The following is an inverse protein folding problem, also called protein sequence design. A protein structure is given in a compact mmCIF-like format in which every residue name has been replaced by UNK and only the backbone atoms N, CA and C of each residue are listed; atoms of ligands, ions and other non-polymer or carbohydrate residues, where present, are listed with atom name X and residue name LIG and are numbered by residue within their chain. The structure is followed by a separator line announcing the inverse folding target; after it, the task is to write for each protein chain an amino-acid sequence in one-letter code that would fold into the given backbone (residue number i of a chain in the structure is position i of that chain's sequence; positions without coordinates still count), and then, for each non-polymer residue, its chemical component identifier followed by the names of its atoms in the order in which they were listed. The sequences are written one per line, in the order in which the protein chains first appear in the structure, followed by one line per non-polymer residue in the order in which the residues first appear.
data_IF_964091174801
#
_entry.id   IF_964091174801
#
_cell.length_a   1.000
_cell.length_b   1.000
_cell.length_c   1.000
_cell.angle_alpha   90.00
_cell.angle_beta   90.00
_cell.angle_gamma   90.00
#
_symmetry.space_group_name_H-M   'P 1'
#
loop_
_entity.id
_entity.type
_entity.pdbx_description
1 polymer ?
#
# COMPACT_ATOMS: atom_id res chain seq x y z
N UNK A 1 2.18 -7.61 -1.45
CA UNK A 1 3.81 -7.39 -1.07
C UNK A 1 4.16 -6.64 0.30
N UNK A 2 4.93 -7.06 0.84
CA UNK A 2 4.96 -6.64 2.33
C UNK A 2 5.67 -4.81 2.01
N UNK A 3 6.49 -4.49 1.28
CA UNK A 3 6.82 -3.40 1.53
C UNK A 3 6.41 -2.43 0.06
N UNK A 4 6.61 -0.94 0.03
CA UNK A 4 5.83 0.13 -0.76
C UNK A 4 6.95 1.67 -0.35
N UNK A 5 7.01 2.52 -1.65
CA UNK A 5 7.63 3.92 -1.07
C UNK A 5 6.61 4.47 -0.87
N UNK A 6 6.98 4.85 0.68
CA UNK A 6 5.85 5.83 1.68
C UNK A 6 6.64 7.42 1.74
N UNK A 7 6.37 8.17 1.31
CA UNK A 7 7.47 9.38 1.08
C UNK A 7 8.87 9.25 0.68
N UNK A 8 8.52 8.29 -0.30
CA UNK A 8 10.38 8.81 -1.05
C UNK A 8 11.23 7.53 -0.18
N UNK A 9 11.00 6.68 0.78
CA UNK A 9 11.22 4.79 1.59
C UNK A 9 10.85 4.48 1.74
N UNK A 10 11.79 2.82 1.10
CA UNK A 10 11.13 1.81 1.58
C UNK A 10 10.41 1.33 3.00
N UNK A 11 9.27 1.37 2.84
CA UNK A 11 8.41 1.46 4.19
C UNK A 11 7.80 -0.32 4.14
N UNK A 12 7.87 -0.76 5.27
CA UNK A 12 7.16 -1.91 5.28
C UNK A 12 5.76 -1.95 6.22
N UNK A 13 4.78 -2.70 6.03
CA UNK A 13 3.27 -1.82 5.59
C UNK A 13 2.94 -1.71 7.59
N UNK A 14 3.70 -3.15 8.17
CA UNK A 14 3.58 -2.80 9.43
C UNK A 14 3.70 -1.51 10.14
N UNK A 15 4.83 -0.89 9.56
CA UNK A 15 5.10 0.52 9.68
C UNK A 15 4.13 1.70 10.07
N UNK A 16 3.20 1.47 8.73
CA UNK A 16 2.58 2.65 8.64
C UNK A 16 0.26 2.34 9.21
N UNK A 17 -0.49 3.44 9.41
CA UNK A 17 -1.57 2.82 9.56
C UNK A 17 -2.35 2.67 8.85
N UNK A 18 -3.35 1.68 8.97
CA UNK A 18 -4.44 0.97 7.58
C UNK A 18 -4.86 1.43 6.97
N UNK A 19 -4.78 1.77 5.30
CA UNK A 19 -5.51 2.42 4.70
C UNK A 19 -4.22 3.57 4.10
N UNK A 20 -2.99 3.65 4.17
CA UNK A 20 -2.27 4.38 3.77
C UNK A 20 -1.98 4.76 2.39
N UNK A 21 -1.83 5.22 1.27
CA UNK A 21 -1.22 5.56 0.20
C UNK A 21 0.06 5.28 -0.58
N UNK A 22 0.58 4.49 -0.85
CA UNK A 22 1.79 4.35 -0.72
C UNK A 22 2.42 4.07 -2.21
N UNK A 23 3.44 4.21 -3.14
CA UNK A 23 3.58 3.49 -4.42
C UNK A 23 4.77 1.85 -4.65
N UNK A 24 4.23 1.53 -5.33
CA UNK A 24 4.57 0.26 -5.41
C UNK A 24 6.83 0.63 -5.42
N UNK A 25 7.54 -0.62 -4.91
CA UNK A 25 8.50 -0.66 -4.71
C UNK A 25 9.08 -1.24 -6.17
N UNK A 26 9.83 -0.99 -7.28
CA UNK A 26 10.09 -1.62 -8.53
C UNK A 26 9.42 -1.31 -9.62
N UNK A 27 8.02 -0.77 -9.67
CA UNK A 27 7.28 0.01 -10.37
C UNK A 27 6.97 1.23 -10.40
N UNK A 28 7.14 2.18 -11.29
CA UNK A 28 7.16 4.06 -10.78
C UNK A 28 5.58 4.59 -10.78
N UNK A 29 4.82 3.57 -11.23
CA UNK A 29 3.64 4.38 -11.32
C UNK A 29 2.23 3.03 -10.54
N UNK A 30 2.30 2.34 -9.97
CA UNK A 30 0.92 1.97 -9.32
C UNK A 30 0.88 2.13 -7.79
N UNK A 31 -0.37 2.57 -7.33
CA UNK A 31 -0.58 3.21 -6.25
C UNK A 31 -0.91 1.78 -5.57
N UNK A 32 -0.71 1.68 -4.63
CA UNK A 32 -1.04 0.54 -3.70
C UNK A 32 -1.23 0.87 -2.10
N UNK A 33 -2.00 0.18 -1.50
CA UNK A 33 -2.74 0.83 -0.30
C UNK A 33 -2.61 -0.39 0.98
N UNK A 34 -2.00 0.34 1.92
CA UNK A 34 -1.56 -0.53 3.19
C UNK A 34 -3.02 -1.30 3.56
N UNK A 35 -3.26 -2.64 3.55
CA UNK A 35 -4.23 -3.27 4.09
C UNK A 35 -3.61 -4.15 5.22
N UNK A 36 -4.12 -3.50 6.29
CA UNK A 36 -3.82 -4.16 7.71
C UNK A 36 -5.10 -4.50 8.73
N UNK A 37 -5.04 -6.58 8.62
CA UNK A 37 -5.92 -6.92 10.02
C UNK A 37 -5.09 -7.64 11.08
N UNK A 38 -6.11 -8.42 11.70
CA UNK A 38 -5.75 -8.93 12.97
C UNK A 38 -4.33 -10.01 12.62
N UNK A 39 -4.68 -10.59 11.51
CA UNK A 39 -3.86 -12.10 10.98
C UNK A 39 -2.90 -11.70 9.98
N UNK A 40 -3.16 -10.59 9.19
CA UNK A 40 -1.99 -10.14 7.87
C UNK A 40 -2.73 -8.97 7.34
N UNK A 41 -1.10 -8.38 7.50
CA UNK A 41 -1.00 -7.37 6.83
C UNK A 41 -0.17 -7.30 5.34
N UNK A 42 -0.13 -6.49 4.37
CA UNK A 42 -0.16 -6.31 3.16
C UNK A 42 -0.57 -5.01 2.05
N UNK A 43 0.77 -4.86 1.45
CA UNK A 43 0.07 -3.70 0.08
C UNK A 43 -0.90 -4.50 -0.99
N UNK A 44 -2.15 -3.73 -1.54
CA UNK A 44 -2.47 -4.11 -2.27
C UNK A 44 -3.14 -2.79 -3.24
N UNK A 45 -2.82 -3.41 -4.14
CA UNK A 45 -2.88 -1.97 -5.46
C UNK A 45 -4.36 -1.70 -5.85
N UNK A 46 -4.44 -0.17 -5.96
CA UNK A 46 -5.48 0.21 -5.97
C UNK A 46 -5.56 0.69 -7.39
N UNK A 47 -6.52 0.47 -8.27
CA UNK A 47 -6.82 0.95 -9.74
C UNK A 47 -7.56 2.34 -9.40
N UNK A 48 -7.40 3.05 -10.20
CA UNK A 48 -7.32 4.35 -10.20
C UNK A 48 -9.00 4.87 -10.65
N UNK A 49 -9.45 3.65 -11.56
CA UNK A 49 -11.07 3.88 -12.16
C UNK A 49 -11.79 3.54 -10.90
N UNK A 50 -11.86 2.05 -9.83
CA UNK A 50 -12.72 1.95 -8.95
C UNK A 50 -12.74 3.16 -8.16
N UNK A 51 -13.19 4.19 -7.51
CA UNK A 51 -12.56 4.93 -6.30
C UNK A 51 -13.61 4.38 -5.03
N UNK A 52 -12.96 2.81 -5.11
CA UNK A 52 -13.60 2.22 -3.89
C UNK A 52 -12.20 2.07 -3.27
N UNK A 53 -11.15 2.66 -2.65
CA UNK A 53 -10.03 2.59 -1.60
C UNK A 53 -10.23 1.66 -0.28
N UNK A 54 -10.92 0.35 -0.54
CA UNK A 54 -10.52 -0.41 0.95
C UNK A 54 -9.97 -1.95 0.42
N UNK A 55 -9.44 -1.61 1.99
CA UNK A 55 -8.85 -2.61 2.76
C UNK A 55 -9.69 -2.44 3.84
#
# INVERSE_FOLDING_TARGET
MKYAIVNGKLTHVNKVPKGTIAREFGYTNYPVIACKGKYRSYWKYVSINKANLVC
#
